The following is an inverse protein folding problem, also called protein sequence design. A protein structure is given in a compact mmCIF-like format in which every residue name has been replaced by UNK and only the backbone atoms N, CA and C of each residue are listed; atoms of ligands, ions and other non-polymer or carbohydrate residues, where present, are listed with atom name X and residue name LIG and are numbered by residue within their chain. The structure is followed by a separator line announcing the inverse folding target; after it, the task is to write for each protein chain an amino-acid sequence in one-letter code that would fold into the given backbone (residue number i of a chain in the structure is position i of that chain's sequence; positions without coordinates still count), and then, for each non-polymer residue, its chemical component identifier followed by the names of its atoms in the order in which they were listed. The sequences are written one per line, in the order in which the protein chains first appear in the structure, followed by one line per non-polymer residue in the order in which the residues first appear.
data_IF_083994887553
#
_entry.id   IF_083994887553
#
_cell.length_a   1.000
_cell.length_b   1.000
_cell.length_c   1.000
_cell.angle_alpha   90.00
_cell.angle_beta   90.00
_cell.angle_gamma   90.00
#
_symmetry.space_group_name_H-M   'P 1'
#
loop_
_entity.id
_entity.type
_entity.pdbx_description
1 polymer ?
#
# COMPACT_ATOMS: atom_id res chain seq x y z
N UNK A 1 -13.29 5.73 -14.21
CA UNK A 1 -11.43 5.37 -14.07
C UNK A 1 -10.82 5.60 -12.69
N UNK A 2 -9.90 4.68 -11.78
CA UNK A 2 -9.56 4.77 -11.14
C UNK A 2 -9.27 6.20 -10.42
N UNK A 3 -9.27 6.98 -9.35
CA UNK A 3 -9.13 8.49 -8.60
C UNK A 3 -7.39 8.16 -8.23
N UNK A 4 -7.03 8.76 -7.99
CA UNK A 4 -5.60 8.81 -7.92
C UNK A 4 -5.33 9.46 -6.94
N UNK A 5 -4.79 9.62 -5.45
CA UNK A 5 -4.67 10.40 -4.19
C UNK A 5 -3.05 10.80 -4.06
N UNK A 6 -2.69 11.83 -4.29
CA UNK A 6 -1.09 12.32 -4.76
C UNK A 6 -1.22 13.78 -4.05
N UNK A 7 -0.49 14.66 -3.25
CA UNK A 7 0.53 15.71 -2.97
C UNK A 7 1.32 15.99 -3.64
N UNK A 8 1.64 17.01 -3.73
CA UNK A 8 2.95 17.40 -4.56
C UNK A 8 4.46 17.53 -3.20
N UNK A 9 3.49 17.61 -2.25
CA UNK A 9 4.46 17.73 -0.86
C UNK A 9 4.95 16.27 -0.56
N UNK A 10 4.75 14.78 -1.08
CA UNK A 10 4.86 14.12 -1.27
C UNK A 10 6.71 13.90 -1.98
N UNK A 11 6.75 14.72 -2.90
CA UNK A 11 8.09 14.65 -3.48
C UNK A 11 9.30 15.25 -2.73
N UNK A 12 10.53 14.28 -2.47
CA UNK A 12 11.34 14.72 -2.30
C UNK A 12 12.91 14.17 -3.35
N UNK A 13 13.59 15.04 -3.67
CA UNK A 13 14.07 14.77 -4.55
C UNK A 13 15.66 13.96 -4.46
N UNK A 14 15.96 14.13 -3.64
CA UNK A 14 17.12 13.07 -2.93
C UNK A 14 16.50 11.89 -1.52
N UNK A 15 15.66 11.38 -2.05
CA UNK A 15 14.71 10.49 -0.86
C UNK A 15 15.25 9.05 -1.88
N UNK A 16 14.75 8.37 -1.77
CA UNK A 16 15.38 7.21 -1.86
C UNK A 16 14.31 6.59 -3.22
N UNK A 17 14.74 5.65 -4.21
CA UNK A 17 13.78 5.41 -5.70
C UNK A 17 12.20 5.27 -5.46
N UNK A 18 12.14 4.96 -4.12
CA UNK A 18 10.53 4.43 -3.30
C UNK A 18 9.89 5.90 -3.62
N UNK A 19 10.29 6.40 -3.32
CA UNK A 19 9.89 7.93 -2.79
C UNK A 19 9.98 8.53 -4.64
N UNK A 20 11.16 8.80 -5.06
CA UNK A 20 11.00 9.51 -6.53
C UNK A 20 10.35 8.69 -7.77
N UNK A 21 9.94 7.57 -7.80
CA UNK A 21 8.92 7.13 -8.68
C UNK A 21 7.84 7.80 -8.46
N UNK A 22 7.21 8.04 -7.49
CA UNK A 22 5.52 8.46 -7.29
C UNK A 22 5.14 9.86 -8.37
N UNK A 23 6.26 10.85 -8.29
CA UNK A 23 5.53 11.86 -8.67
C UNK A 23 5.75 11.92 -10.65
N UNK A 24 6.22 10.51 -10.65
CA UNK A 24 6.56 10.24 -12.44
C UNK A 24 5.42 9.33 -12.69
N UNK A 25 4.95 8.32 -11.89
CA UNK A 25 3.77 7.37 -12.05
C UNK A 25 2.72 8.54 -12.12
N UNK A 26 2.36 9.38 -11.53
CA UNK A 26 1.35 10.21 -11.68
C UNK A 26 1.17 10.78 -12.73
N UNK A 27 2.38 11.52 -12.98
CA UNK A 27 2.74 12.49 -14.71
C UNK A 27 2.52 11.60 -15.38
N UNK A 28 3.01 10.15 -15.58
CA UNK A 28 2.58 9.36 -16.42
C UNK A 28 1.44 8.60 -16.57
N UNK A 29 0.43 8.47 -15.31
CA UNK A 29 -0.82 8.31 -15.27
C UNK A 29 -2.05 9.18 -16.48
N UNK A 30 -1.04 10.45 -16.88
CA UNK A 30 -1.85 11.69 -17.87
C UNK A 30 -3.41 11.79 -16.84
N UNK A 31 -3.23 11.59 -15.33
CA UNK A 31 -4.75 12.07 -14.85
C UNK A 31 -4.27 13.12 -13.77
N UNK A 32 -5.08 14.21 -13.02
CA UNK A 32 -5.70 14.61 -12.27
C UNK A 32 -5.69 13.77 -11.27
N UNK A 33 -5.02 14.63 -10.30
CA UNK A 33 -4.30 13.66 -8.66
C UNK A 33 -5.75 14.39 -7.74
N UNK A 34 -6.28 13.86 -6.82
CA UNK A 34 -6.92 14.68 -5.95
C UNK A 34 -6.10 14.80 -4.49
N UNK A 35 -6.60 16.02 -4.53
CA UNK A 35 -5.56 16.59 -3.86
C UNK A 35 -6.25 16.61 -1.75
N UNK A 36 -5.38 16.62 -0.90
CA UNK A 36 -6.16 16.71 0.28
C UNK A 36 -5.16 17.35 1.66
N UNK A 37 -5.71 16.80 2.48
CA UNK A 37 -4.51 17.80 3.94
C UNK A 37 -4.24 16.38 4.37
N UNK A 38 -2.69 16.83 4.68
CA UNK A 38 -1.70 16.14 5.51
C UNK A 38 -2.21 15.39 6.99
N UNK A 39 -1.54 13.98 7.18
CA UNK A 39 -1.53 14.27 8.73
C UNK A 39 -1.10 15.07 9.59
N UNK A 40 -1.64 14.84 10.69
CA UNK A 40 -0.78 15.71 11.74
C UNK A 40 -0.33 14.66 12.97
N UNK A 41 0.75 15.03 13.75
CA UNK A 41 1.10 13.85 14.74
C UNK A 41 0.33 13.29 15.54
N UNK A 42 -0.92 13.21 15.79
CA UNK A 42 -2.02 12.69 16.53
C UNK A 42 -2.79 11.52 15.51
N UNK A 43 -2.48 11.67 13.91
CA UNK A 43 -3.49 10.67 13.20
C UNK A 43 -2.21 9.64 13.36
N UNK A 44 -0.71 9.54 13.28
CA UNK A 44 0.64 8.76 13.81
C UNK A 44 0.19 7.64 14.60
N UNK A 45 0.08 8.33 16.16
CA UNK A 45 -0.72 7.37 16.98
C UNK A 45 -1.78 6.01 17.21
N UNK A 46 -2.00 6.19 15.96
CA UNK A 46 -3.02 5.09 15.37
C UNK A 46 -2.16 4.02 15.76
N UNK A 47 -1.03 3.78 14.59
CA UNK A 47 -0.78 2.86 14.77
C UNK A 47 0.95 2.91 15.53
N UNK A 48 1.50 4.11 16.24
CA UNK A 48 2.53 4.26 16.68
C UNK A 48 2.53 4.74 17.68
N UNK A 49 3.67 4.89 18.79
CA UNK A 49 4.21 5.08 20.29
C UNK A 49 4.38 6.75 19.87
N UNK A 50 3.80 7.38 21.06
CA UNK A 50 4.18 9.00 21.19
C UNK A 50 5.29 9.26 20.79
N UNK A 51 6.59 8.67 21.77
CA UNK A 51 8.01 8.89 21.81
C UNK A 51 8.36 8.69 20.11
N UNK A 52 8.15 7.53 19.82
CA UNK A 52 8.24 7.02 18.76
C UNK A 52 8.31 8.39 17.58
N UNK A 53 7.21 8.81 17.45
CA UNK A 53 6.72 10.03 16.40
C UNK A 53 7.30 10.93 17.06
N UNK A 54 7.51 11.55 18.06
CA UNK A 54 8.12 12.64 18.32
C UNK A 54 9.32 12.56 17.67
N UNK A 55 9.76 11.47 18.37
CA UNK A 55 11.39 11.64 17.96
C UNK A 55 12.33 11.35 16.48
N UNK A 56 11.33 10.78 15.31
CA UNK A 56 11.23 10.69 14.28
C UNK A 56 11.04 12.01 13.76
N UNK A 57 9.66 12.78 14.16
CA UNK A 57 9.34 14.17 13.53
C UNK A 57 10.58 15.36 13.87
N UNK A 58 11.20 14.84 15.10
CA UNK A 58 11.99 16.43 15.45
C UNK A 58 13.50 15.67 15.05
N UNK A 59 13.32 14.97 14.27
CA UNK A 59 14.60 14.16 13.86
C UNK A 59 15.90 13.85 15.00
N UNK A 60 15.60 13.54 16.00
CA UNK A 60 16.11 12.81 16.93
C UNK A 60 16.92 11.57 16.74
N UNK A 61 15.85 10.84 15.97
CA UNK A 61 16.41 9.17 15.48
C UNK A 61 16.42 9.83 14.31
N UNK A 62 16.84 8.61 13.60
CA UNK A 62 16.60 8.41 12.07
C UNK A 62 15.48 7.45 11.97
N UNK A 63 15.04 8.30 10.46
CA UNK A 63 13.50 7.49 10.08
C UNK A 63 13.70 5.88 9.46
N UNK A 64 12.88 5.76 8.63
CA UNK A 64 13.03 4.29 7.84
C UNK A 64 13.97 4.44 6.44
N UNK A 65 14.27 5.72 6.36
CA UNK A 65 15.24 5.57 5.24
C UNK A 65 16.39 5.57 5.67
N UNK A 66 16.97 6.00 7.10
CA UNK A 66 17.92 5.64 7.76
C UNK A 66 19.09 7.48 7.66
N UNK A 67 17.89 8.53 7.88
CA UNK A 67 18.34 9.39 7.74
C UNK A 67 17.40 10.27 8.72
N UNK A 68 17.90 11.30 9.29
CA UNK A 68 17.31 12.47 10.47
C UNK A 68 16.70 13.73 8.98
N UNK A 69 16.12 13.25 8.23
CA UNK A 69 15.65 14.23 7.18
C UNK A 69 14.24 15.14 7.24
N UNK A 70 14.25 16.44 7.86
CA UNK A 70 13.19 17.06 8.19
C UNK A 70 12.24 16.73 6.95
N UNK A 71 12.57 17.03 5.36
CA UNK A 71 11.63 17.10 4.29
C UNK A 71 11.34 15.87 3.94
N UNK A 72 12.16 14.76 4.21
CA UNK A 72 11.80 13.34 3.91
C UNK A 72 10.42 13.06 5.39
N UNK A 73 10.49 14.01 6.73
CA UNK A 73 9.77 12.74 7.36
C UNK A 73 8.27 13.99 7.08
N UNK A 74 8.50 15.31 6.53
CA UNK A 74 6.98 15.61 6.30
C UNK A 74 6.46 15.31 5.37
N UNK A 75 7.21 15.08 4.29
CA UNK A 75 6.93 14.53 2.51
C UNK A 75 6.00 12.83 3.48
N UNK A 76 6.13 12.69 4.46
CA UNK A 76 5.80 11.21 4.42
C UNK A 76 4.39 11.23 5.12
N UNK A 77 4.09 12.46 6.25
CA UNK A 77 2.33 12.92 6.40
C UNK A 77 2.07 12.64 5.46
N UNK A 78 2.01 13.24 4.55
CA UNK A 78 1.16 13.36 3.13
C UNK A 78 0.75 12.32 2.41
N UNK A 79 2.46 11.45 2.29
CA UNK A 79 1.95 9.64 1.88
C UNK A 79 1.11 9.32 2.31
N UNK A 80 1.42 9.04 3.95
CA UNK A 80 0.27 7.97 4.95
C UNK A 80 -1.14 8.91 4.73
N UNK A 81 -1.66 9.90 4.69
CA UNK A 81 -2.81 10.52 4.55
C UNK A 81 -3.03 10.38 2.99
N UNK A 82 -2.66 10.25 1.97
CA UNK A 82 -2.73 10.07 0.91
C UNK A 82 -3.66 8.43 0.67
N UNK A 83 -3.18 7.31 1.41
CA UNK A 83 -3.40 6.09 1.72
C UNK A 83 -5.03 6.06 2.20
N UNK A 84 -5.06 7.02 3.62
CA UNK A 84 -6.34 7.10 4.41
C UNK A 84 -7.41 7.56 3.02
N UNK A 85 -6.80 9.06 2.45
CA UNK A 85 -8.08 8.75 1.83
C UNK A 85 -8.15 8.30 0.62
N UNK A 86 -7.56 7.82 0.09
CA UNK A 86 -7.81 6.63 -1.04
C UNK A 86 -8.71 6.22 0.11
N UNK A 87 -8.54 5.14 1.14
CA UNK A 87 -9.73 4.32 1.61
C UNK A 87 -10.78 4.67 2.61
N UNK A 88 -10.84 5.98 2.53
CA UNK A 88 -12.39 6.68 2.90
C UNK A 88 -13.10 6.72 1.87
N UNK A 89 -12.27 7.19 0.75
CA UNK A 89 -13.36 7.71 -1.14
C UNK A 89 -13.31 6.19 -0.76
N UNK A 90 -13.20 4.93 -0.87
CA UNK A 90 -14.06 3.58 -1.41
C UNK A 90 -14.63 3.68 -0.60
N UNK A 91 -14.64 3.68 1.30
CA UNK A 91 -15.65 3.28 1.96
C UNK A 91 -16.85 4.48 1.50
N UNK A 92 -17.03 5.69 1.28
CA UNK A 92 -18.16 6.61 0.99
C UNK A 92 -18.52 5.94 -0.24
N UNK A 93 -17.93 5.86 -1.32
CA UNK A 93 -18.58 5.75 -2.83
C UNK A 93 -18.27 4.25 -3.35
N UNK A 94 -17.73 3.82 -2.65
CA UNK A 94 -17.12 1.68 -3.06
C UNK A 94 -16.76 2.03 -4.33
N UNK A 95 -16.07 1.10 -5.24
CA UNK A 95 -15.21 1.23 -5.87
C UNK A 95 -14.07 0.84 -5.60
N UNK A 96 -13.11 1.88 -6.28
CA UNK A 96 -11.50 1.30 -6.25
C UNK A 96 -10.84 2.93 -6.53
N UNK A 97 -10.02 3.11 -5.19
CA UNK A 97 -9.10 4.35 -5.16
C UNK A 97 -7.51 3.55 -5.33
N UNK A 98 -6.59 4.51 -5.73
CA UNK A 98 -5.07 4.84 -5.77
C UNK A 98 -4.25 5.56 -4.84
N UNK A 99 -3.69 5.14 -3.70
CA UNK A 99 -2.89 6.06 -3.39
C UNK A 99 -1.02 5.79 -3.68
N UNK A 100 -1.01 6.93 -4.70
CA UNK A 100 0.19 6.86 -4.74
C UNK A 100 1.21 7.34 -3.65
N UNK A 101 1.36 6.67 -3.18
CA UNK A 101 2.61 6.40 -2.02
C UNK A 101 3.53 5.29 -2.13
N UNK A 102 4.38 4.90 -1.36
CA UNK A 102 5.37 3.79 -1.12
C UNK A 102 5.40 2.66 0.00
N UNK A 103 5.97 2.25 0.05
CA UNK A 103 5.47 0.79 1.20
C UNK A 103 5.50 1.90 2.18
N UNK A 104 4.77 0.55 3.09
CA UNK A 104 4.77 1.41 4.46
C UNK A 104 4.44 0.10 6.09
N UNK A 105 5.07 -0.95 5.59
CA UNK A 105 4.92 -2.34 6.35
C UNK A 105 5.97 -2.81 6.87
N UNK A 106 7.35 -2.02 6.83
CA UNK A 106 8.15 -2.58 7.82
C UNK A 106 8.70 -1.31 9.14
N UNK A 107 7.72 -0.20 9.24
CA UNK A 107 7.36 0.12 10.30
C UNK A 107 6.37 -0.51 11.26
N UNK A 108 6.88 -0.81 12.35
CA UNK A 108 6.93 -1.33 14.04
C UNK A 108 6.20 -0.36 14.56
N UNK A 109 5.47 -0.45 15.76
CA UNK A 109 4.99 0.26 16.86
C UNK A 109 5.39 1.25 17.14
N UNK A 110 7.09 1.20 17.20
CA UNK A 110 8.06 1.99 17.98
C UNK A 110 9.23 1.85 17.43
N UNK A 111 9.58 1.88 16.56
CA UNK A 111 10.70 1.84 15.35
C UNK A 111 10.56 2.03 13.93
N UNK A 112 11.39 2.08 12.90
CA UNK A 112 10.89 1.77 11.48
C UNK A 112 12.31 1.16 10.94
N UNK A 113 12.36 0.42 9.55
CA UNK A 113 13.63 0.41 8.82
C UNK A 113 13.04 0.12 7.40
N UNK A 114 13.48 -0.05 6.28
CA UNK A 114 13.33 -0.58 4.73
C UNK A 114 12.47 0.14 4.39
N UNK A 115 12.74 1.26 4.58
CA UNK A 115 12.34 2.77 3.44
C UNK A 115 10.58 3.00 3.80
N UNK A 116 10.46 2.63 5.17
CA UNK A 116 9.09 2.26 5.91
C UNK A 116 9.44 2.78 6.89
N UNK A 117 8.56 4.18 7.53
CA UNK A 117 9.32 5.19 8.35
C UNK A 117 7.77 5.05 9.57
N UNK A 118 6.74 5.31 8.86
CA UNK A 118 5.29 5.36 9.06
C UNK A 118 4.60 4.21 9.04
N UNK A 119 3.43 3.30 9.76
CA UNK A 119 2.59 2.36 8.72
C UNK A 119 1.41 2.92 8.54
N UNK A 120 1.12 3.46 7.25
CA UNK A 120 0.10 4.22 6.56
C UNK A 120 -0.93 3.25 6.65
N UNK A 121 -0.63 1.63 6.30
CA UNK A 121 -1.55 0.62 6.29
C UNK A 121 -2.31 0.31 7.50
N UNK A 122 -1.44 0.02 8.71
CA UNK A 122 -2.78 0.22 9.92
C UNK A 122 -3.02 1.33 10.35
N UNK A 123 -2.37 2.85 10.33
CA UNK A 123 -3.18 4.05 10.52
C UNK A 123 -4.43 4.27 9.98
N UNK A 124 -4.42 3.66 8.53
CA UNK A 124 -5.63 3.84 7.30
C UNK A 124 -6.46 2.92 7.84
N UNK A 125 -6.29 1.48 8.10
CA UNK A 125 -7.36 0.86 8.74
C UNK A 125 -7.84 0.68 10.25
N UNK A 126 -6.98 0.85 10.69
CA UNK A 126 -7.43 1.92 12.22
C UNK A 126 -8.62 2.91 12.42
N UNK A 127 -8.21 3.73 11.39
CA UNK A 127 -9.17 5.13 11.04
C UNK A 127 -10.19 4.66 10.41
N UNK A 128 -10.44 3.49 10.01
CA UNK A 128 -11.54 3.40 8.92
C UNK A 128 -12.26 2.30 9.84
N UNK A 129 -11.53 1.72 10.93
CA UNK A 129 -12.50 0.78 12.06
C UNK A 129 -13.72 1.53 12.91
N UNK A 130 -13.65 3.38 12.74
CA UNK A 130 -14.85 4.26 13.12
C UNK A 130 -15.92 4.21 11.71
N UNK A 131 -15.93 3.23 10.69
CA UNK A 131 -16.86 3.64 9.71
C UNK A 131 -17.52 2.31 9.29
N UNK A 132 -16.23 1.33 9.68
CA UNK A 132 -16.46 -0.17 9.24
C UNK A 132 -16.56 -1.12 9.88
N UNK A 133 -16.41 -2.41 10.19
CA UNK A 133 -16.10 -3.16 11.34
C UNK A 133 -15.04 -3.83 11.28
N UNK A 134 -14.81 -4.29 9.78
CA UNK A 134 -13.71 -5.43 9.48
C UNK A 134 -12.66 -4.42 8.28
N UNK A 135 -11.31 -4.59 8.18
CA UNK A 135 -10.50 -4.21 7.20
C UNK A 135 -9.79 -5.42 6.86
N UNK A 136 -9.02 -5.71 5.70
CA UNK A 136 -8.14 -6.29 4.99
C UNK A 136 -7.26 -6.06 4.20
N UNK A 137 -5.73 -6.39 4.58
CA UNK A 137 -4.89 -5.81 4.00
C UNK A 137 -4.11 -7.12 3.42
N UNK A 138 -4.32 -7.15 2.05
CA UNK A 138 -3.58 -7.74 1.08
C UNK A 138 -2.24 -7.31 0.62
N UNK A 139 -0.95 -7.70 0.95
CA UNK A 139 0.24 -7.01 1.21
C UNK A 139 0.72 -7.87 0.10
N UNK A 140 0.67 -7.45 -1.27
CA UNK A 140 1.92 -8.07 -2.39
C UNK A 140 2.67 -7.86 -2.72
N UNK A 141 3.82 -7.13 -2.02
CA UNK A 141 4.88 -6.62 -1.89
C UNK A 141 5.70 -7.89 -1.49
N UNK A 142 6.85 -7.66 -2.38
CA UNK A 142 8.26 -9.13 -1.80
C UNK A 142 8.38 -9.39 -0.67
N UNK A 143 7.97 -8.70 0.21
CA UNK A 143 8.90 -8.51 1.64
C UNK A 143 8.17 -8.79 2.70
N UNK A 144 8.13 -10.28 4.00
CA UNK A 144 6.91 -10.28 4.66
C UNK A 144 6.75 -8.78 5.49
N UNK A 145 5.42 -8.15 5.61
CA UNK A 145 4.82 -6.97 6.51
C UNK A 145 5.14 -6.90 7.47
N UNK A 146 6.27 -7.60 8.72
CA UNK A 146 6.62 -7.45 10.04
C UNK A 146 6.44 -6.31 10.82
N UNK A 147 6.37 -5.21 10.42
CA UNK A 147 6.20 -4.05 11.11
C UNK A 147 4.59 -3.48 10.96
N UNK A 148 3.60 -4.14 10.39
CA UNK A 148 2.79 -4.38 10.16
C UNK A 148 1.78 -5.28 11.00
N UNK A 149 2.54 -6.34 11.52
CA UNK A 149 2.25 -7.50 11.89
C UNK A 149 2.52 -7.08 13.42
N UNK A 150 3.70 -6.78 13.80
CA UNK A 150 3.98 -5.96 15.00
C UNK A 150 3.02 -5.04 15.49
N UNK A 151 2.48 -3.88 14.67
CA UNK A 151 1.51 -3.29 15.22
C UNK A 151 0.15 -3.56 15.30
N UNK A 152 -0.21 -4.30 14.46
CA UNK A 152 -1.72 -5.31 15.04
C UNK A 152 -1.87 -6.19 16.23
N UNK A 153 -0.68 -6.96 16.71
CA UNK A 153 -0.30 -7.15 17.90
C UNK A 153 -0.24 -6.14 18.87
N UNK A 154 0.27 -5.34 19.19
CA UNK A 154 0.79 -4.72 20.05
C UNK A 154 -0.07 -3.32 20.69
N UNK A 155 -1.40 -3.54 19.19
CA UNK A 155 -2.68 -2.63 19.72
C UNK A 155 -3.58 -3.53 19.63
N UNK A 156 -3.63 -4.60 19.19
CA UNK A 156 -4.55 -5.92 19.71
C UNK A 156 -5.59 -5.52 18.87
N UNK A 157 -5.34 -5.10 17.25
CA UNK A 157 -6.32 -5.10 16.41
C UNK A 157 -6.71 -6.70 15.61
N UNK A 158 -6.22 -7.30 15.60
CA UNK A 158 -6.19 -9.01 14.68
C UNK A 158 -7.34 -9.24 14.71
N UNK A 159 -8.25 -9.17 15.72
CA UNK A 159 -10.14 -9.70 14.98
C UNK A 159 -10.68 -8.62 14.22
N UNK A 160 -9.88 -7.37 13.74
CA UNK A 160 -10.84 -6.72 12.84
C UNK A 160 -9.99 -6.31 11.85
N UNK A 161 -8.85 -6.32 11.81
CA UNK A 161 -7.77 -6.07 10.96
C UNK A 161 -7.51 -7.48 10.64
N UNK A 162 -7.45 -7.92 9.55
CA UNK A 162 -6.78 -8.96 8.70
C UNK A 162 -5.71 -8.77 8.00
N UNK A 163 -4.17 -9.01 8.66
CA UNK A 163 -3.34 -8.97 7.22
C UNK A 163 -2.81 -10.29 6.83
N UNK A 164 -2.57 -10.30 5.10
CA UNK A 164 -2.52 -11.53 4.23
C UNK A 164 -0.90 -10.34 3.94
N UNK A 165 -0.08 -11.24 4.39
CA UNK A 165 1.46 -11.26 3.66
C UNK A 165 1.98 -12.36 3.01
N UNK A 166 3.40 -12.05 2.88
CA UNK A 166 4.40 -13.41 1.85
C UNK A 166 4.15 -14.14 2.15
N UNK A 167 4.05 -14.84 3.91
CA UNK A 167 4.08 -16.36 3.86
C UNK A 167 2.59 -16.74 3.31
N UNK A 168 1.76 -16.40 3.83
CA UNK A 168 0.26 -16.43 3.29
C UNK A 168 -0.41 -16.63 1.90
N UNK A 169 0.57 -15.71 1.09
CA UNK A 169 0.45 -15.56 -0.07
C UNK A 169 0.93 -17.02 -0.45
N UNK A 170 2.15 -17.45 -0.02
CA UNK A 170 2.64 -18.92 -0.44
C UNK A 170 3.24 -18.81 -2.48
N UNK A 171 3.61 -17.49 -2.74
CA UNK A 171 3.94 -17.70 -3.89
C UNK A 171 5.10 -17.57 -4.29
N UNK A 172 5.71 -19.28 -3.95
CA UNK A 172 7.27 -19.50 -4.70
C UNK A 172 7.69 -20.37 -6.22
N UNK A 173 6.49 -20.64 -6.43
CA UNK A 173 6.20 -21.37 -7.75
C UNK A 173 5.16 -20.46 -8.89
N UNK A 174 5.85 -19.94 -9.75
CA UNK A 174 5.55 -19.35 -10.71
C UNK A 174 4.38 -20.24 -11.78
N UNK A 175 4.62 -21.06 -11.52
CA UNK A 175 3.49 -21.89 -12.36
C UNK A 175 1.74 -22.00 -11.70
N UNK A 176 2.05 -21.94 -10.26
CA UNK A 176 0.84 -22.17 -9.79
C UNK A 176 -0.55 -21.07 -10.13
N UNK A 177 0.34 -19.79 -10.70
CA UNK A 177 -0.41 -18.74 -10.56
C UNK A 177 -1.20 -18.04 -11.26
N UNK A 178 -2.25 -18.14 -11.70
CA UNK A 178 -2.99 -17.30 -12.87
C UNK A 178 -3.66 -16.48 -12.59
N UNK A 179 -4.44 -15.66 -13.12
CA UNK A 179 -5.03 -14.65 -12.51
C UNK A 179 -6.81 -15.48 -12.08
N UNK A 180 -7.11 -16.41 -12.51
CA UNK A 180 -8.24 -16.92 -11.75
C UNK A 180 -7.58 -17.74 -10.81
N UNK A 181 -6.19 -18.21 -10.38
CA UNK A 181 -5.75 -18.64 -9.06
C UNK A 181 -5.53 -17.43 -7.86
N UNK A 182 -5.30 -16.44 -8.43
CA UNK A 182 -5.74 -15.21 -7.69
C UNK A 182 -6.63 -14.99 -7.43
N UNK A 183 -7.82 -14.97 -8.26
CA UNK A 183 -9.22 -14.66 -7.86
C UNK A 183 -9.65 -15.72 -6.77
N UNK A 184 -9.55 -17.35 -6.96
CA UNK A 184 -9.79 -18.05 -6.12
C UNK A 184 -9.07 -17.91 -4.67
N UNK A 185 -7.92 -17.78 -5.04
CA UNK A 185 -7.10 -17.42 -3.08
C UNK A 185 -7.80 -16.53 -2.24
N UNK A 186 -7.98 -15.19 -3.59
CA UNK A 186 -8.48 -13.61 -2.55
C UNK A 186 -9.90 -13.76 -2.14
N UNK A 187 -10.61 -14.98 -2.76
CA UNK A 187 -12.14 -15.42 -2.74
C UNK A 187 -12.71 -15.78 -1.49
N UNK A 188 -11.46 -17.15 -0.89
CA UNK A 188 -11.33 -18.16 -0.18
C UNK A 188 -10.83 -16.80 1.36
N UNK A 189 -10.27 -15.66 0.64
CA UNK A 189 -9.57 -15.00 2.14
C UNK A 189 -11.08 -13.88 2.54
N UNK A 190 -11.87 -13.67 1.35
CA UNK A 190 -13.14 -12.80 1.30
C UNK A 190 -14.00 -13.91 2.23
N UNK A 191 -14.34 -15.19 1.57
CA UNK A 191 -15.38 -15.77 2.55
C UNK A 191 -14.99 -16.44 4.24
N UNK A 192 -13.66 -16.61 4.54
CA UNK A 192 -12.92 -16.50 5.48
C UNK A 192 -13.29 -15.51 6.83
N UNK A 193 -12.71 -14.48 5.72
CA UNK A 193 -12.89 -13.27 7.39
C UNK A 193 -13.66 -12.24 6.75
N UNK A 194 -14.86 -12.19 5.83
CA UNK A 194 -15.46 -11.18 5.57
C UNK A 194 -15.39 -9.45 5.77
N UNK A 195 -14.14 -9.47 5.54
CA UNK A 195 -13.87 -8.05 4.87
C UNK A 195 -15.26 -6.79 4.67
N UNK A 196 -15.07 -5.87 5.21
CA UNK A 196 -15.86 -4.80 5.02
C UNK A 196 -15.42 -3.81 3.29
N UNK A 197 -13.79 -3.89 3.82
CA UNK A 197 -13.04 -3.36 2.51
C UNK A 197 -11.48 -3.42 2.30
N UNK A 198 -10.71 -3.47 1.37
CA UNK A 198 -9.70 -4.03 1.17
C UNK A 198 -8.61 -2.76 0.96
N UNK A 199 -7.69 -2.96 1.56
CA UNK A 199 -6.49 -2.29 1.39
C UNK A 199 -5.36 -3.13 0.56
N UNK A 200 -4.70 -2.79 -0.48
CA UNK A 200 -3.91 -3.42 -0.89
C UNK A 200 -2.49 -2.90 -1.39
N UNK A 201 -1.42 -3.13 -0.37
CA UNK A 201 -0.41 -3.05 -1.01
C UNK A 201 0.33 -3.55 -2.37
N UNK A 202 0.09 -2.95 -3.41
CA UNK A 202 0.24 -3.85 -4.83
C UNK A 202 1.81 -3.56 -5.14
N UNK A 203 2.69 -3.99 -4.25
CA UNK A 203 4.00 -3.93 -4.77
C UNK A 203 4.88 -4.55 -5.63
N UNK A 204 5.17 -3.26 -6.63
CA UNK A 204 6.30 -3.51 -7.89
C UNK A 204 7.42 -5.23 -7.43
N UNK A 205 8.03 -4.69 -6.64
CA UNK A 205 9.41 -5.97 -5.79
C UNK A 205 9.08 -7.02 -6.29
N UNK A 206 7.76 -7.67 -5.96
CA UNK A 206 7.69 -9.09 -6.07
C UNK A 206 8.19 -9.46 -8.06
N UNK A 207 8.93 -8.29 -8.59
CA UNK A 207 8.70 -8.57 -9.69
C UNK A 207 10.16 -9.22 -9.54
N UNK A 208 10.48 -10.17 -10.87
CA UNK A 208 11.73 -11.32 -10.72
C UNK A 208 13.46 -10.89 -11.38
N UNK A 209 12.94 -9.74 -12.37
CA UNK A 209 13.97 -8.30 -12.29
C UNK A 209 13.99 -7.58 -10.86
N UNK A 210 13.17 -6.76 -10.13
CA UNK A 210 13.70 -6.07 -9.05
C UNK A 210 15.00 -6.29 -8.33
N UNK A 211 15.69 -5.37 -7.81
CA UNK A 211 17.24 -5.39 -7.73
C UNK A 211 16.85 -5.94 -6.03
N UNK A 212 15.99 -5.63 -5.59
CA UNK A 212 16.12 -6.04 -3.67
C UNK A 212 14.71 -6.67 -3.67
N UNK A 213 13.69 -7.51 -4.93
CA UNK A 213 12.52 -7.58 -4.47
C UNK A 213 13.28 -8.95 -4.20
N UNK A 214 12.24 -10.24 -3.84
CA UNK A 214 12.29 -11.47 -3.88
C UNK A 214 12.37 -12.31 -5.09
N UNK A 215 12.00 -11.70 -6.06
CA UNK A 215 12.10 -12.20 -7.90
C UNK A 215 11.78 -13.46 -8.29
N UNK A 216 10.07 -13.16 -7.58
CA UNK A 216 9.24 -14.42 -7.84
C UNK A 216 8.24 -14.26 -8.70
N UNK A 217 8.03 -13.31 -9.26
CA UNK A 217 6.93 -12.83 -10.25
C UNK A 217 6.97 -12.26 -11.29
N UNK A 218 7.04 -13.00 -12.63
CA UNK A 218 7.47 -12.53 -13.92
C UNK A 218 6.30 -11.23 -14.38
N UNK A 219 6.38 -10.49 -15.19
CA UNK A 219 6.01 -8.54 -15.51
C UNK A 219 4.23 -9.70 -15.63
N UNK A 220 4.09 -10.42 -16.39
CA UNK A 220 2.49 -11.10 -16.66
C UNK A 220 2.36 -12.01 -15.80
N UNK A 221 3.19 -12.44 -14.67
CA UNK A 221 2.73 -12.74 -13.26
C UNK A 221 1.90 -11.35 -12.24
N UNK A 222 2.44 -10.52 -12.14
CA UNK A 222 2.43 -9.68 -11.59
C UNK A 222 0.75 -8.87 -12.15
N UNK A 223 1.17 -8.75 -13.21
CA UNK A 223 -0.40 -8.62 -13.80
C UNK A 223 -1.18 -9.50 -13.48
N UNK A 224 -1.34 -11.53 -13.22
CA UNK A 224 -2.18 -12.11 -12.90
C UNK A 224 -2.67 -11.59 -11.38
N UNK A 225 -1.81 -11.73 -10.63
CA UNK A 225 -1.80 -11.38 -9.31
C UNK A 225 -2.91 -9.58 -9.15
N UNK A 226 -3.25 -8.53 -9.79
CA UNK A 226 -3.35 -7.39 -9.83
C UNK A 226 -4.59 -7.78 -10.13
N UNK A 227 -5.13 -8.50 -11.66
CA UNK A 227 -6.37 -9.10 -12.00
C UNK A 227 -7.20 -9.82 -10.83
N UNK A 228 -6.40 -10.81 -10.37
CA UNK A 228 -7.29 -11.69 -9.52
C UNK A 228 -7.83 -11.08 -8.33
N UNK A 229 -7.08 -10.01 -7.61
CA UNK A 229 -7.51 -8.84 -6.16
C UNK A 229 -8.46 -8.59 -6.54
N UNK A 230 -8.12 -7.14 -7.94
CA UNK A 230 -9.64 -6.18 -8.23
C UNK A 230 -10.63 -7.74 -8.38
N UNK A 231 -10.96 -8.41 -9.60
CA UNK A 231 -12.10 -8.56 -10.13
C UNK A 231 -12.43 -9.57 -8.33
N UNK A 232 -12.01 -10.14 -7.96
CA UNK A 232 -12.50 -10.75 -6.29
C UNK A 232 -13.29 -9.70 -5.54
N UNK A 233 -12.69 -8.51 -5.35
CA UNK A 233 -13.00 -7.63 -4.92
C UNK A 233 -14.27 -6.78 -5.60
N UNK A 234 -14.41 -6.34 -6.90
CA UNK A 234 -15.52 -6.33 -7.57
C UNK A 234 -16.53 -7.31 -7.88
N UNK A 235 -16.54 -8.65 -7.68
CA UNK A 235 -17.33 -9.76 -7.33
C UNK A 235 -17.81 -10.04 -6.10
N UNK A 236 -17.04 -9.19 -4.83
CA UNK A 236 -17.88 -9.63 -3.77
C UNK A 236 -18.39 -8.03 -3.34
N UNK A 237 -18.23 -7.02 -4.30
CA UNK A 237 -19.01 -5.80 -4.41
C UNK A 237 -18.19 -4.76 -2.93
N UNK A 238 -16.69 -5.48 -2.39
CA UNK A 238 -15.81 -5.55 -1.46
C UNK A 238 -14.90 -4.31 -1.91
N UNK A 239 -15.46 -2.67 -1.80
CA UNK A 239 -14.32 -1.69 -2.11
C UNK A 239 -13.16 -1.66 -1.79
N UNK A 240 -11.92 -1.11 -2.67
CA UNK A 240 -10.87 -1.66 -2.32
C UNK A 240 -9.97 -0.31 -2.77
N UNK A 241 -8.85 -0.04 -1.77
CA UNK A 241 -7.93 1.10 -1.88
C UNK A 241 -6.51 0.30 -2.02
N UNK A 242 -5.72 0.77 -3.16
CA UNK A 242 -4.50 0.30 -3.29
C UNK A 242 -3.42 1.74 -3.62
N UNK A 243 -1.78 0.90 -2.88
CA UNK A 243 -0.77 1.97 -3.17
C UNK A 243 0.32 1.26 -3.96
N UNK A 244 1.07 2.66 -4.31
CA UNK A 244 2.04 1.36 -5.17
C UNK A 244 3.29 0.50 -4.50
N UNK A 245 3.46 0.62 -2.99
CA UNK A 245 4.26 0.15 -2.55
C UNK A 245 5.87 -0.16 -2.53
N UNK A 246 6.61 -1.17 -2.91
CA UNK A 246 7.76 -1.11 -3.20
C UNK A 246 8.09 -1.10 -4.53
N UNK A 247 9.21 -1.46 -4.99
CA UNK A 247 10.11 -1.17 -6.85
C UNK A 247 10.86 -0.12 -6.76
N UNK A 248 11.90 -0.94 -7.34
CA UNK A 248 13.38 -0.48 -7.61
C UNK A 248 14.10 -0.51 -8.58
N UNK A 249 13.78 -1.16 -9.56
CA UNK A 249 14.50 -1.29 -10.87
C UNK A 249 15.22 0.10 -11.17
N UNK A 250 16.25 -0.20 -11.86
CA UNK A 250 16.98 0.42 -12.67
C UNK A 250 17.44 0.02 -14.09
N UNK A 251 16.28 0.81 -15.04
CA UNK A 251 16.03 1.94 -15.33
C UNK A 251 14.50 1.92 -14.29
N UNK A 252 14.47 3.29 -13.54
CA UNK A 252 12.71 3.81 -12.55
C UNK A 252 11.73 3.30 -13.49
N UNK A 253 11.59 3.56 -14.74
CA UNK A 253 10.71 3.71 -16.10
C UNK A 253 10.34 1.93 -15.57
N UNK A 254 10.82 1.04 -15.69
CA UNK A 254 10.59 -0.14 -15.68
C UNK A 254 9.46 -0.78 -14.56
N UNK A 255 9.84 0.02 -13.21
CA UNK A 255 9.01 -0.11 -12.10
C UNK A 255 7.39 0.99 -12.39
N UNK A 256 7.81 2.22 -12.42
CA UNK A 256 6.86 2.62 -13.50
C UNK A 256 5.61 2.17 -14.34
N UNK A 257 6.04 1.41 -15.07
CA UNK A 257 5.28 0.76 -16.46
C UNK A 257 4.84 -0.23 -15.60
N UNK A 258 5.10 -0.97 -14.45
CA UNK A 258 4.46 -2.36 -13.91
C UNK A 258 3.06 -1.43 -12.59
N UNK A 259 3.77 -0.39 -12.23
CA UNK A 259 2.56 0.24 -11.67
C UNK A 259 1.30 1.27 -12.43
N UNK A 260 1.92 1.58 -13.85
CA UNK A 260 0.94 1.85 -14.96
C UNK A 260 -0.09 0.41 -15.34
N UNK A 261 0.83 -0.69 -15.41
CA UNK A 261 0.23 -1.78 -15.42
C UNK A 261 -1.16 -2.17 -14.66
N UNK A 262 -0.71 -1.96 -13.17
CA UNK A 262 -1.87 -2.23 -12.09
C UNK A 262 -2.50 -0.72 -12.22
N UNK A 263 -2.54 0.13 -12.16
CA UNK A 263 -3.65 1.13 -12.69
C UNK A 263 -4.76 1.06 -13.65
N UNK A 264 -3.87 0.18 -15.38
CA UNK A 264 -4.53 0.04 -16.38
C UNK A 264 -5.78 -1.34 -15.20
N UNK A 265 -5.34 -2.16 -14.83
CA UNK A 265 -5.88 -3.25 -14.81
C UNK A 265 -7.28 -2.75 -13.13
N UNK A 266 -6.65 -2.51 -12.37
CA UNK A 266 -7.55 -1.39 -11.55
C UNK A 266 -9.39 -0.82 -12.41
N UNK A 267 -8.63 0.16 -13.54
CA UNK A 267 -10.10 0.51 -14.58
C UNK A 267 -10.64 -0.58 -14.89
N UNK A 268 -10.03 -1.16 -15.88
CA UNK A 268 -11.11 -1.97 -16.53
C UNK A 268 -11.54 -2.98 -15.83
N UNK A 269 -11.35 -3.51 -14.76
CA UNK A 269 -11.97 -4.33 -13.67
C UNK A 269 -12.82 -3.16 -13.20
N UNK A 270 -12.74 -1.95 -12.78
CA UNK A 270 -14.36 -1.41 -12.21
C UNK A 270 -14.84 -0.41 -13.28
N UNK A 271 -14.51 -0.57 -14.57
CA UNK A 271 -15.38 -0.04 -15.71
C UNK A 271 -16.77 -0.18 -16.01
N UNK A 272 -17.44 0.87 -15.14
CA UNK A 272 -18.66 1.01 -15.66
C UNK A 272 -19.52 0.74 -14.11
N UNK A 273 -18.82 0.58 -12.56
CA UNK A 273 -19.45 0.49 -11.42
C UNK A 273 -19.31 2.58 -10.78
N UNK A 274 -20.25 2.86 -10.90
CA UNK A 274 -21.13 4.44 -10.61
C UNK A 274 -20.76 4.60 -8.95
#
# INVERSE_FOLDING_TARGET
MTPIYYHPQQRVSHAFISVQKIPLFVEQSQRASLMFEPFVEEDLWQAHSLNFVNDVLTCKINNGFGTKDDEINRALLYSNASLWHALNHVIQKGGVACSASQGFHHAHYDHCYGYCTFNGLVIAAKKALDLVEKVMIIDGDAHFGDGTEDCLDTLKLRQRVINVTRDEIGCTDQSRFTASNWETFTDQLIAKHKPDVLLYQAGADAWDEDPYGAGYLSKRHMGFRDSGIFRSAKKHLIPIAWNLAGGYSEPMQKTIDLHLQTLKISDQTFEGVK
#
